data_IF_579111923207
#
_entry.id   IF_579111923207
#
_cell.length_a   1.000
_cell.length_b   1.000
_cell.length_c   1.000
_cell.angle_alpha   90.00
_cell.angle_beta   90.00
_cell.angle_gamma   90.00
#
_symmetry.space_group_name_H-M   'P 1'
#
loop_
_entity.id
_entity.type
_entity.pdbx_description
1 polymer ?
#
# COMPACT_ATOMS: atom_id res chain seq x y z
N UNK A 1 6.78 10.55 -0.56
CA UNK A 1 6.67 9.61 0.55
C UNK A 1 7.54 9.41 1.55
N UNK A 2 7.83 8.27 1.11
CA UNK A 2 9.77 7.47 2.00
C UNK A 2 10.77 8.87 1.74
N UNK A 3 11.03 9.68 0.79
CA UNK A 3 12.10 10.38 0.27
C UNK A 3 11.97 11.51 1.44
N UNK A 4 10.32 11.95 2.02
CA UNK A 4 10.15 12.89 2.58
C UNK A 4 10.97 12.89 4.46
N UNK A 5 10.88 12.06 4.54
CA UNK A 5 11.03 11.14 5.73
C UNK A 5 12.38 10.43 6.17
N UNK A 6 13.11 9.83 5.09
CA UNK A 6 14.41 9.27 4.99
C UNK A 6 15.26 9.40 3.97
N UNK A 7 14.63 10.64 3.35
CA UNK A 7 15.74 11.22 2.56
C UNK A 7 16.39 10.06 1.74
N UNK A 8 17.73 10.05 0.96
CA UNK A 8 18.35 9.57 0.03
C UNK A 8 18.53 7.78 -0.15
N UNK A 9 18.31 7.23 1.51
CA UNK A 9 17.63 6.34 1.97
C UNK A 9 16.87 5.98 1.21
N UNK A 10 15.93 6.48 0.94
CA UNK A 10 14.99 5.70 -0.11
C UNK A 10 15.17 4.97 -1.15
N UNK A 11 16.13 4.94 -1.63
CA UNK A 11 16.71 4.17 -3.06
C UNK A 11 16.92 2.66 -2.14
N UNK A 12 17.38 2.17 -0.63
CA UNK A 12 17.62 1.27 -1.02
C UNK A 12 15.79 0.48 0.07
N UNK A 13 14.87 1.18 -0.13
CA UNK A 13 13.91 0.54 -0.13
C UNK A 13 12.73 0.44 -1.26
N UNK A 14 13.04 -1.27 -1.21
CA UNK A 14 12.21 -1.61 -2.31
C UNK A 14 10.76 -2.18 -2.03
N UNK A 15 9.66 -1.31 -1.89
CA UNK A 15 8.51 -1.82 -1.41
C UNK A 15 7.58 -1.99 -2.55
N UNK A 16 6.47 -2.93 -2.49
CA UNK A 16 5.86 -3.56 -4.12
C UNK A 16 4.29 -3.90 -3.27
N UNK A 17 3.69 -3.29 -4.42
CA UNK A 17 2.15 -4.26 -4.10
C UNK A 17 1.63 -4.92 -5.50
N UNK A 18 0.45 -6.12 -4.91
CA UNK A 18 -0.36 -6.18 -6.04
C UNK A 18 -1.02 -7.44 -6.07
N UNK A 19 -1.76 -7.67 -6.78
CA UNK A 19 -2.87 -8.70 -6.87
C UNK A 19 -2.58 -10.27 -6.99
N UNK A 20 -2.63 -11.34 -6.30
CA UNK A 20 -2.44 -12.73 -6.86
C UNK A 20 -4.22 -13.42 -6.00
N UNK A 21 -4.61 -14.01 -6.79
CA UNK A 21 -5.73 -14.82 -6.57
C UNK A 21 -6.78 -13.92 -5.28
N UNK A 22 -7.50 -12.78 -6.28
CA UNK A 22 -8.07 -12.05 -5.63
C UNK A 22 -7.80 -11.52 -4.55
N UNK A 23 -6.64 -11.50 -3.82
CA UNK A 23 -6.00 -10.96 -2.50
C UNK A 23 -4.54 -9.71 -2.70
N UNK A 24 -5.11 -8.71 -2.48
CA UNK A 24 -4.30 -7.59 -2.41
C UNK A 24 -2.51 -8.34 -1.58
N UNK A 25 -1.69 -8.07 -2.16
CA UNK A 25 -0.37 -7.99 -1.42
C UNK A 25 0.95 -6.94 -1.21
N UNK A 26 0.65 -6.84 0.09
CA UNK A 26 1.77 -5.30 0.26
C UNK A 26 3.11 -6.08 0.88
N UNK A 27 4.02 -5.62 -0.05
CA UNK A 27 5.31 -5.98 0.76
C UNK A 27 6.20 -4.28 0.75
N UNK A 28 6.73 -4.76 2.14
CA UNK A 28 7.06 -3.42 2.75
C UNK A 28 8.19 -3.60 3.41
N UNK A 29 9.17 -2.59 3.26
CA UNK A 29 10.40 -2.71 3.83
C UNK A 29 10.28 -3.23 5.36
N UNK A 30 11.56 -3.89 6.20
CA UNK A 30 11.07 -4.57 7.35
C UNK A 30 11.27 -3.67 8.77
N UNK A 31 11.41 -2.19 8.62
CA UNK A 31 11.53 -1.40 9.65
C UNK A 31 10.23 -0.93 10.18
N UNK A 32 10.18 -0.64 11.51
CA UNK A 32 8.28 -0.73 11.89
C UNK A 32 8.13 0.98 11.12
N UNK A 33 9.45 2.19 10.90
CA UNK A 33 8.97 3.61 10.32
C UNK A 33 8.48 2.64 9.57
N UNK A 34 9.16 2.74 8.15
CA UNK A 34 8.31 1.88 6.77
C UNK A 34 7.30 1.44 6.74
N UNK A 35 6.53 0.46 7.84
CA UNK A 35 5.83 -0.26 8.06
C UNK A 35 4.35 0.53 8.68
N UNK A 36 4.76 1.59 9.61
CA UNK A 36 3.89 2.60 10.11
C UNK A 36 3.00 3.71 8.99
N UNK A 37 4.57 4.45 8.04
CA UNK A 37 4.38 5.15 7.10
C UNK A 37 3.70 4.23 5.90
N UNK A 38 4.02 3.32 5.36
CA UNK A 38 3.13 2.40 4.23
C UNK A 38 1.67 2.48 4.96
N UNK A 39 1.30 2.17 6.04
CA UNK A 39 -0.07 1.40 7.00
C UNK A 39 -0.94 3.03 7.00
N UNK A 40 -0.42 3.90 7.62
CA UNK A 40 -1.35 5.18 8.09
C UNK A 40 -1.26 6.54 7.19
N UNK A 41 -0.04 6.21 5.85
CA UNK A 41 0.01 7.39 4.50
C UNK A 41 -0.46 6.75 3.49
N UNK A 42 -0.67 5.40 3.20
CA UNK A 42 -1.61 4.91 2.32
C UNK A 42 -2.30 3.64 2.54
N UNK A 43 -1.78 2.70 2.99
CA UNK A 43 -2.38 1.25 2.79
C UNK A 43 -4.26 1.60 3.51
N UNK A 44 -4.04 2.07 4.84
CA UNK A 44 -5.33 2.37 5.61
C UNK A 44 -6.49 3.06 5.12
N UNK A 45 -5.99 3.99 4.13
CA UNK A 45 -7.09 4.66 3.70
C UNK A 45 -7.89 4.52 1.81
N UNK A 46 -6.39 3.63 1.57
CA UNK A 46 -7.27 2.40 0.31
C UNK A 46 -8.11 1.32 0.97
N UNK A 47 -7.67 1.09 2.44
CA UNK A 47 -8.71 -0.22 2.49
C UNK A 47 -9.80 0.26 3.25
N UNK A 48 -10.24 1.77 3.32
CA UNK A 48 -11.57 2.07 3.95
C UNK A 48 -12.25 2.93 2.68
N UNK A 49 -13.40 2.31 3.20
CA UNK A 49 -14.73 1.81 1.93
C UNK A 49 -15.14 3.50 1.57
N UNK A 50 -14.90 4.70 2.43
CA UNK A 50 -15.45 5.69 2.64
C UNK A 50 -14.49 6.81 1.43
N UNK A 51 -13.08 6.31 1.55
CA UNK A 51 -12.15 7.03 1.09
C UNK A 51 -12.41 6.76 -0.70
N UNK A 52 -13.07 8.58 -0.67
CA UNK A 52 -12.82 8.87 -2.36
C UNK A 52 -12.01 10.09 -2.89
N UNK A 53 -11.79 9.91 -3.95
CA UNK A 53 -12.92 9.04 -4.90
C UNK A 53 -12.95 7.98 -5.65
N UNK A 54 -11.87 6.91 -5.02
CA UNK A 54 -11.85 5.64 -5.32
C UNK A 54 -11.13 5.31 -3.95
N UNK A 55 -11.00 3.76 -3.92
CA UNK A 55 -10.42 3.15 -2.60
C UNK A 55 -10.60 1.24 -3.31
N UNK A 56 -9.18 0.52 -2.72
CA UNK A 56 -9.18 -1.11 -3.16
C UNK A 56 -10.65 -1.66 -2.66
N UNK A 57 -11.13 -1.35 -1.81
CA UNK A 57 -12.37 -1.53 -1.21
C UNK A 57 -13.28 -2.06 -2.35
N UNK A 58 -13.63 -0.99 -2.86
CA UNK A 58 -14.96 -1.12 -4.10
C UNK A 58 -14.05 -1.77 -5.46
N UNK A 59 -12.83 -2.20 -5.41
CA UNK A 59 -12.15 -2.90 -6.27
C UNK A 59 -12.14 -4.13 -6.20
N UNK A 60 -12.22 -5.08 -4.83
CA UNK A 60 -12.50 -6.51 -4.43
C UNK A 60 -13.44 -7.55 -4.84
N UNK A 61 -14.56 -6.70 -5.41
CA UNK A 61 -15.18 -8.04 -6.17
C UNK A 61 -14.83 -8.00 -7.67
N UNK A 62 -14.32 -7.18 -8.55
CA UNK A 62 -13.36 -7.39 -9.35
C UNK A 62 -12.07 -8.16 -9.33
N UNK A 63 -11.63 -8.14 -8.42
CA UNK A 63 -10.11 -8.84 -8.45
C UNK A 63 -9.57 -10.16 -9.06
N UNK A 64 -11.07 -11.09 -9.37
CA UNK A 64 -10.92 -11.96 -9.74
C UNK A 64 -11.09 -12.32 -11.48
N UNK A 65 -11.45 -11.51 -11.99
CA UNK A 65 -12.16 -11.23 -13.54
C UNK A 65 -10.92 -11.49 -14.05
N UNK A 66 -11.29 -12.33 -15.44
CA UNK A 66 -10.24 -12.93 -16.41
C UNK A 66 -10.63 -12.00 -17.84
#
# INVERSE_FOLDING_TARGET
>A
ISYQEIKTSTIQSRALAGVANGTYIFCLPGSSGACRTGWEQIIKAQLDLGNSPCNLVELMPRLRET
#
